data_IF_402493825070
#
_entry.id   IF_402493825070
#
_cell.length_a   1.000
_cell.length_b   1.000
_cell.length_c   1.000
_cell.angle_alpha   90.00
_cell.angle_beta   90.00
_cell.angle_gamma   90.00
#
_symmetry.space_group_name_H-M   'P 1'
#
loop_
_entity.id
_entity.type
_entity.pdbx_description
1 polymer ?
#
# COMPACT_ATOMS: atom_id res chain seq x y z
N UNK A 1 29.25 34.48 -29.01
CA UNK A 1 29.80 33.75 -27.70
C UNK A 1 30.46 33.39 -27.04
N UNK A 2 31.25 34.09 -25.89
CA UNK A 2 32.66 34.05 -25.42
C UNK A 2 33.06 33.05 -24.90
N UNK A 3 34.48 32.64 -25.35
CA UNK A 3 35.55 31.14 -24.34
C UNK A 3 35.60 31.10 -23.14
N UNK A 4 34.99 30.00 -22.67
CA UNK A 4 35.32 30.60 -21.09
C UNK A 4 36.93 30.04 -20.21
N UNK A 5 37.28 31.07 -20.54
CA UNK A 5 38.27 31.56 -20.64
C UNK A 5 38.90 31.45 -18.93
N UNK A 6 40.08 30.66 -18.68
CA UNK A 6 40.76 30.31 -16.98
C UNK A 6 41.42 31.87 -16.98
N UNK A 7 42.03 32.21 -15.75
CA UNK A 7 43.00 33.26 -15.61
C UNK A 7 44.31 32.61 -15.16
N UNK A 8 45.37 32.31 -15.56
CA UNK A 8 45.68 31.53 -15.35
C UNK A 8 47.45 32.85 -13.85
N UNK A 9 47.63 31.45 -13.04
CA UNK A 9 47.76 32.49 -11.71
C UNK A 9 48.57 31.26 -11.18
N UNK A 10 50.08 31.65 -11.65
CA UNK A 10 51.30 31.08 -11.31
C UNK A 10 51.23 29.75 -12.84
N UNK A 11 51.55 28.47 -11.89
CA UNK A 11 51.34 26.92 -12.45
C UNK A 11 49.31 26.60 -12.79
N UNK A 12 48.48 27.61 -12.38
CA UNK A 12 47.13 27.21 -11.77
C UNK A 12 46.35 28.02 -12.60
N UNK A 13 45.30 26.93 -13.19
CA UNK A 13 43.75 27.71 -14.35
C UNK A 13 42.75 27.98 -12.84
N UNK A 14 42.81 29.23 -13.05
CA UNK A 14 41.39 29.82 -12.33
C UNK A 14 40.39 30.24 -12.76
N UNK A 15 39.69 29.94 -12.70
CA UNK A 15 37.63 30.26 -13.21
C UNK A 15 37.32 31.39 -12.31
N UNK A 16 37.10 32.52 -12.67
CA UNK A 16 35.85 33.04 -11.72
C UNK A 16 34.87 32.23 -11.55
N UNK A 17 34.12 32.85 -10.63
CA UNK A 17 32.66 31.50 -10.13
C UNK A 17 31.44 31.89 -11.25
N UNK A 18 31.81 32.96 -12.26
CA UNK A 18 30.73 32.71 -13.26
C UNK A 18 31.39 31.95 -14.40
N UNK A 19 32.58 32.45 -14.46
CA UNK A 19 33.30 31.35 -15.59
C UNK A 19 33.08 29.76 -15.26
N UNK A 20 33.32 29.42 -14.06
CA UNK A 20 32.89 28.22 -13.74
C UNK A 20 31.57 27.85 -13.58
N UNK A 21 30.15 28.78 -13.35
CA UNK A 21 29.04 28.16 -13.56
C UNK A 21 29.00 28.03 -14.91
N UNK A 22 28.85 29.13 -16.05
CA UNK A 22 28.49 28.81 -17.03
C UNK A 22 29.34 27.36 -17.77
N UNK A 23 30.19 27.41 -17.32
CA UNK A 23 31.29 25.91 -18.32
C UNK A 23 30.60 24.94 -17.70
N UNK A 24 29.88 24.57 -16.42
CA UNK A 24 28.88 23.24 -16.01
C UNK A 24 27.56 23.40 -16.48
N UNK A 25 26.96 25.04 -16.88
CA UNK A 25 25.32 25.02 -17.56
C UNK A 25 25.85 24.51 -18.85
N UNK A 26 26.62 24.70 -19.33
CA UNK A 26 27.00 24.07 -20.56
C UNK A 26 27.30 22.73 -21.11
N UNK A 27 27.75 22.55 -20.04
CA UNK A 27 28.21 20.89 -19.84
C UNK A 27 26.73 19.78 -19.64
N UNK A 28 26.35 20.41 -18.96
CA UNK A 28 24.85 19.63 -18.32
C UNK A 28 23.92 19.97 -19.90
N UNK A 29 23.64 20.87 -20.19
CA UNK A 29 23.08 21.29 -21.51
C UNK A 29 23.21 20.44 -22.83
N UNK A 30 24.76 19.61 -22.60
CA UNK A 30 24.98 18.80 -23.40
C UNK A 30 24.64 17.28 -22.98
N UNK A 31 23.73 17.05 -21.68
CA UNK A 31 23.09 15.96 -21.41
C UNK A 31 21.43 15.56 -22.59
N UNK A 32 21.19 14.47 -22.45
CA UNK A 32 20.05 14.19 -23.00
C UNK A 32 19.08 14.69 -22.12
N UNK A 33 17.70 14.08 -22.53
CA UNK A 33 16.19 14.47 -22.04
C UNK A 33 16.94 12.85 -20.82
N UNK A 34 16.38 13.05 -19.40
CA UNK A 34 16.18 12.00 -18.97
C UNK A 34 15.09 12.30 -18.00
N UNK A 35 14.94 11.14 -17.52
CA UNK A 35 13.60 11.00 -16.30
C UNK A 35 13.82 10.80 -15.11
N UNK A 36 13.31 11.64 -14.42
CA UNK A 36 13.58 11.36 -12.57
C UNK A 36 11.89 10.76 -12.15
N UNK A 37 12.37 9.61 -11.18
CA UNK A 37 10.93 9.97 -9.88
C UNK A 37 11.72 11.00 -8.81
N UNK A 38 10.54 11.22 -8.21
CA UNK A 38 10.51 11.80 -6.47
C UNK A 38 9.11 12.22 -6.52
N UNK A 39 9.05 12.03 -5.23
CA UNK A 39 8.01 12.62 -4.48
C UNK A 39 7.17 13.83 -4.78
N UNK A 40 6.00 14.75 -4.67
CA UNK A 40 6.20 16.22 -4.50
C UNK A 40 5.87 16.62 -3.15
N UNK A 41 7.30 17.20 -3.30
CA UNK A 41 7.55 17.63 -1.21
C UNK A 41 6.96 19.03 -1.69
N UNK A 42 6.98 20.08 -2.49
CA UNK A 42 6.14 21.37 -2.97
C UNK A 42 5.86 21.63 -4.11
N UNK A 43 4.56 22.30 -4.41
CA UNK A 43 3.81 22.43 -5.64
C UNK A 43 3.70 24.35 -5.20
N UNK A 44 4.80 24.96 -5.78
CA UNK A 44 4.52 26.47 -6.22
C UNK A 44 4.28 27.25 -7.50
N UNK A 45 2.97 27.56 -7.64
CA UNK A 45 1.80 27.79 -9.22
C UNK A 45 1.36 29.06 -8.67
N UNK A 46 1.44 29.99 -9.66
CA UNK A 46 0.67 31.33 -9.28
C UNK A 46 0.08 31.40 -10.52
N UNK A 47 -1.21 32.41 -10.95
CA UNK A 47 -1.81 32.81 -11.98
C UNK A 47 -1.08 33.61 -12.71
N UNK A 48 -0.10 34.54 -12.22
CA UNK A 48 0.87 35.77 -12.75
C UNK A 48 2.17 35.11 -13.34
N UNK A 49 2.24 34.01 -12.97
CA UNK A 49 3.56 33.37 -13.15
C UNK A 49 3.78 32.41 -14.75
N UNK A 50 4.72 32.79 -15.49
CA UNK A 50 4.73 32.17 -16.38
C UNK A 50 4.99 30.64 -16.74
N UNK A 51 6.17 30.32 -15.28
CA UNK A 51 6.83 28.59 -14.84
C UNK A 51 6.08 28.39 -13.45
N UNK A 52 5.70 26.96 -13.17
CA UNK A 52 5.35 26.69 -11.95
C UNK A 52 6.60 25.97 -11.70
N UNK A 53 6.72 25.91 -10.21
CA UNK A 53 8.08 25.08 -9.54
C UNK A 53 7.59 23.89 -8.68
N UNK A 54 8.06 22.76 -8.94
CA UNK A 54 8.11 21.57 -8.01
C UNK A 54 9.63 21.60 -7.25
N UNK A 55 9.59 21.16 -6.16
CA UNK A 55 10.15 20.15 -6.15
C UNK A 55 9.73 18.83 -5.53
N UNK A 56 10.68 18.16 -6.09
CA UNK A 56 10.88 16.68 -5.95
C UNK A 56 11.85 16.11 -5.00
N UNK A 57 11.51 15.17 -4.09
CA UNK A 57 12.17 14.36 -3.00
C UNK A 57 12.14 12.54 -2.99
N UNK A 58 13.54 12.57 -2.80
CA UNK A 58 13.58 11.39 -2.67
C UNK A 58 13.37 10.59 -1.10
N UNK A 59 12.29 9.45 -1.38
CA UNK A 59 11.62 9.33 -0.04
C UNK A 59 12.77 8.05 0.76
N UNK A 60 13.69 7.90 0.46
CA UNK A 60 14.35 6.90 1.07
C UNK A 60 15.55 7.26 1.51
N UNK A 61 16.19 8.45 0.61
CA UNK A 61 17.43 8.98 0.67
C UNK A 61 17.57 10.57 1.47
N UNK A 62 16.32 11.37 1.17
CA UNK A 62 15.77 12.62 1.23
C UNK A 62 16.29 13.65 0.49
N UNK A 63 16.90 12.66 -0.33
CA UNK A 63 18.14 13.91 -1.74
C UNK A 63 16.60 14.78 -2.36
N UNK A 64 16.96 15.92 -2.83
CA UNK A 64 15.73 16.92 -3.14
C UNK A 64 16.14 17.23 -4.68
N UNK A 65 15.67 17.58 -5.86
CA UNK A 65 15.66 18.29 -6.69
C UNK A 65 14.44 19.33 -6.88
N UNK A 66 14.63 20.52 -7.36
CA UNK A 66 14.16 21.77 -8.28
C UNK A 66 13.76 21.30 -9.75
N UNK A 67 12.64 21.28 -9.81
CA UNK A 67 11.67 20.90 -10.92
C UNK A 67 11.23 22.15 -11.64
N UNK A 68 11.55 22.71 -12.82
CA UNK A 68 10.62 23.80 -12.89
C UNK A 68 9.79 23.42 -14.37
N UNK A 69 8.64 24.00 -14.70
CA UNK A 69 8.04 23.45 -15.88
C UNK A 69 7.49 24.39 -16.62
N UNK A 70 6.84 24.95 -17.99
CA UNK A 70 6.11 26.13 -18.05
C UNK A 70 4.90 25.77 -18.05
N UNK A 71 4.22 26.85 -17.66
CA UNK A 71 2.66 27.06 -17.43
C UNK A 71 1.82 26.47 -17.99
N UNK A 72 1.62 26.63 -19.23
CA UNK A 72 1.29 26.28 -21.20
C UNK A 72 1.15 24.69 -20.98
N UNK A 73 2.72 23.76 -20.31
CA UNK A 73 2.85 22.65 -20.94
C UNK A 73 2.51 21.77 -19.61
N UNK A 74 2.58 22.65 -18.35
CA UNK A 74 1.86 22.27 -17.35
C UNK A 74 -0.45 21.86 -17.29
N UNK A 75 -0.35 22.73 -17.88
CA UNK A 75 -2.09 23.16 -17.50
C UNK A 75 -2.47 22.30 -18.67
N UNK A 76 -1.93 22.14 -19.74
CA UNK A 76 -1.96 20.68 -21.11
C UNK A 76 -2.11 19.67 -20.07
N UNK A 77 -0.93 19.27 -19.26
CA UNK A 77 -1.16 17.93 -19.01
C UNK A 77 -2.24 17.58 -18.25
N UNK A 78 -3.53 18.60 -17.62
CA UNK A 78 -4.73 18.50 -16.95
C UNK A 78 -4.39 17.53 -15.89
N UNK A 79 -3.27 17.72 -15.01
CA UNK A 79 -2.50 16.84 -13.99
C UNK A 79 -3.11 17.77 -12.66
N UNK A 80 -3.91 16.84 -12.13
CA UNK A 80 -4.16 17.42 -10.62
C UNK A 80 -3.26 16.94 -9.80
N UNK A 81 -2.21 17.30 -9.40
CA UNK A 81 -0.99 17.19 -8.72
C UNK A 81 -1.38 17.72 -6.92
N UNK A 82 -0.81 16.96 -6.34
CA UNK A 82 -1.09 17.24 -4.45
C UNK A 82 -0.13 17.01 -4.01
N UNK A 83 0.85 17.68 -3.04
CA UNK A 83 2.36 17.51 -2.11
C UNK A 83 1.78 16.01 -1.93
N UNK A 84 3.04 14.97 -1.88
CA UNK A 84 2.97 13.70 -1.58
C UNK A 84 2.60 12.25 -2.79
N UNK A 85 2.49 12.95 -3.65
CA UNK A 85 2.19 12.42 -4.87
C UNK A 85 3.81 11.74 -5.27
N UNK A 86 3.65 10.55 -5.96
CA UNK A 86 4.89 10.40 -6.77
C UNK A 86 4.50 10.44 -8.38
N UNK A 87 5.75 11.35 -8.53
CA UNK A 87 6.07 11.93 -10.29
C UNK A 87 7.28 11.22 -11.06
N UNK A 88 6.73 10.94 -12.53
CA UNK A 88 8.09 10.90 -12.97
C UNK A 88 7.58 12.57 -14.05
N UNK A 89 9.38 12.88 -13.82
CA UNK A 89 9.50 14.35 -14.68
C UNK A 89 10.61 13.94 -15.65
N UNK A 90 9.95 14.70 -16.70
CA UNK A 90 11.07 14.11 -18.40
C UNK A 90 11.34 15.44 -17.99
N UNK A 91 13.04 15.49 -18.31
CA UNK A 91 13.35 17.33 -18.89
C UNK A 91 14.85 16.75 -18.84
N UNK A 92 15.28 18.07 -18.76
CA UNK A 92 17.12 18.49 -19.03
C UNK A 92 17.85 19.30 -18.22
N UNK A 93 18.71 18.62 -17.35
CA UNK A 93 19.29 19.59 -16.42
C UNK A 93 19.47 20.55 -17.01
N UNK A 94 19.63 21.83 -15.35
CA UNK A 94 19.48 22.97 -15.85
C UNK A 94 20.87 23.58 -14.89
N UNK A 95 21.48 24.63 -14.58
CA UNK A 95 22.20 25.13 -13.27
C UNK A 95 21.95 26.93 -13.84
N UNK A 96 21.24 26.94 -12.72
CA UNK A 96 20.87 28.61 -12.99
C UNK A 96 22.01 29.35 -12.22
N UNK A 97 23.19 29.85 -13.47
CA UNK A 97 24.57 30.33 -13.26
C UNK A 97 24.67 31.47 -11.46
N UNK A 98 23.68 32.51 -11.88
CA UNK A 98 23.74 33.10 -10.52
C UNK A 98 23.77 32.82 -9.06
N UNK A 99 23.47 31.61 -9.08
CA UNK A 99 23.24 30.86 -7.75
C UNK A 99 24.36 29.70 -7.67
N UNK A 100 24.29 29.28 -8.63
CA UNK A 100 24.73 27.97 -9.15
C UNK A 100 23.65 26.91 -8.28
N UNK A 101 22.34 26.85 -8.74
CA UNK A 101 21.44 25.72 -7.98
C UNK A 101 21.79 24.73 -9.00
N UNK A 102 21.46 23.66 -8.99
CA UNK A 102 21.16 22.76 -10.12
C UNK A 102 19.32 22.24 -10.04
N UNK A 103 18.80 22.35 -11.12
CA UNK A 103 17.59 21.94 -11.69
C UNK A 103 17.46 21.00 -12.44
N UNK A 104 16.06 20.62 -12.62
CA UNK A 104 15.60 19.85 -13.91
C UNK A 104 14.72 21.13 -14.54
N UNK A 105 14.31 21.78 -16.05
CA UNK A 105 13.95 21.95 -16.70
C UNK A 105 12.87 20.81 -17.18
N UNK A 106 11.18 20.54 -16.92
CA UNK A 106 10.90 19.32 -17.47
C UNK A 106 10.13 20.28 -18.29
N UNK A 107 9.78 18.88 -19.20
CA UNK A 107 9.67 18.80 -20.55
C UNK A 107 8.06 18.55 -20.60
N UNK A 108 7.92 17.46 -19.51
CA UNK A 108 6.48 16.27 -19.46
C UNK A 108 6.36 16.28 -17.63
N UNK A 109 5.37 16.24 -17.35
CA UNK A 109 5.45 15.51 -16.03
C UNK A 109 4.49 14.09 -16.47
N UNK A 110 4.34 13.15 -15.89
CA UNK A 110 3.52 11.99 -15.43
C UNK A 110 3.49 11.70 -14.13
N UNK A 111 2.31 11.48 -13.87
CA UNK A 111 2.03 10.56 -12.46
C UNK A 111 1.96 9.74 -12.31
N UNK A 112 2.89 9.19 -11.26
CA UNK A 112 3.01 8.01 -11.37
C UNK A 112 1.73 7.26 -10.50
N UNK A 113 1.03 6.94 -11.62
CA UNK A 113 -0.97 6.68 -11.53
C UNK A 113 -0.44 5.27 -11.25
N UNK A 114 -1.71 4.88 -10.87
CA UNK A 114 -2.33 3.17 -10.42
C UNK A 114 -1.06 2.06 -11.48
N UNK A 115 -1.19 2.22 -12.87
CA UNK A 115 -0.15 1.72 -13.18
C UNK A 115 1.17 0.85 -13.38
N UNK A 116 1.65 1.49 -12.77
CA UNK A 116 3.30 1.20 -12.18
C UNK A 116 3.14 0.18 -10.97
N UNK A 117 2.40 0.46 -9.92
CA UNK A 117 2.01 -0.01 -8.98
C UNK A 117 0.94 -1.21 -9.43
N UNK A 118 -0.12 -1.42 -10.25
CA UNK A 118 -0.55 -2.49 -10.93
C UNK A 118 0.20 -3.74 -11.61
N UNK A 119 1.31 -3.21 -12.30
CA UNK A 119 2.49 -4.29 -13.09
C UNK A 119 3.04 -4.53 -12.40
N UNK A 120 3.87 -4.21 -11.21
CA UNK A 120 4.78 -4.49 -10.03
C UNK A 120 3.73 -5.47 -9.10
N UNK A 121 2.38 -5.13 -8.56
CA UNK A 121 1.48 -6.19 -8.38
C UNK A 121 1.04 -7.62 -9.33
N UNK A 122 1.20 -7.42 -10.80
CA UNK A 122 0.30 -8.50 -11.35
C UNK A 122 2.08 -9.19 -11.90
N UNK A 123 2.94 -8.34 -11.74
CA UNK A 123 4.65 -9.23 -12.11
C UNK A 123 4.59 -10.23 -10.37
N UNK A 124 4.33 -9.47 -8.85
CA UNK A 124 4.19 -9.81 -8.37
C UNK A 124 3.20 -11.09 -7.83
N UNK A 125 2.66 -11.23 -8.78
CA UNK A 125 1.11 -12.17 -8.19
C UNK A 125 1.40 -13.46 -9.12
N UNK A 126 1.82 -12.93 -10.12
CA UNK A 126 2.48 -14.12 -11.27
C UNK A 126 3.43 -15.22 -10.32
N UNK A 127 4.49 -14.35 -9.79
CA UNK A 127 5.61 -15.05 -8.98
C UNK A 127 5.12 -16.23 -8.19
N UNK A 128 4.66 -15.43 -7.11
CA UNK A 128 3.88 -15.75 -5.74
C UNK A 128 2.81 -17.22 -5.99
N UNK A 129 2.05 -16.61 -7.40
CA UNK A 129 1.42 -17.94 -8.25
C UNK A 129 1.80 -18.86 -8.27
N UNK A 130 2.81 -18.72 -9.38
CA UNK A 130 3.97 -19.68 -9.75
C UNK A 130 4.58 -20.62 -8.17
N UNK A 131 4.74 -19.67 -7.84
CA UNK A 131 5.47 -20.58 -6.36
C UNK A 131 4.20 -21.70 -5.58
N UNK A 132 2.97 -21.48 -5.98
CA UNK A 132 1.76 -22.27 -5.52
C UNK A 132 1.35 -22.09 -4.20
N UNK A 133 1.52 -20.07 -3.57
CA UNK A 133 1.12 -19.82 -2.38
C UNK A 133 0.00 -19.68 -2.36
N UNK A 134 -1.28 -19.28 -4.02
CA UNK A 134 -2.30 -19.39 -3.70
C UNK A 134 -3.48 -20.76 -4.34
N UNK A 135 -2.37 -21.44 -4.02
CA UNK A 135 -3.21 -23.05 -4.45
C UNK A 135 -4.01 -23.42 -3.49
N UNK A 136 -5.49 -23.83 -4.23
CA UNK A 136 -6.71 -23.96 -2.95
C UNK A 136 -6.70 -24.98 -2.12
N UNK A 137 -5.28 -26.01 -2.60
CA UNK A 137 -4.85 -27.34 -1.43
C UNK A 137 -4.44 -26.53 -0.40
N UNK A 138 -3.85 -25.59 -0.75
CA UNK A 138 -3.21 -25.11 0.89
C UNK A 138 -4.36 -24.29 1.56
N UNK A 139 -5.29 -24.25 1.31
CA UNK A 139 -6.05 -23.51 2.31
C UNK A 139 -7.15 -23.76 3.42
N UNK A 140 -6.85 -23.62 4.42
CA UNK A 140 -7.08 -24.44 5.61
C UNK A 140 -9.51 -24.28 6.19
N UNK A 141 -10.01 -25.00 6.43
CA UNK A 141 -11.16 -25.20 6.37
C UNK A 141 -10.96 -24.30 7.60
N UNK A 142 -11.76 -23.17 7.73
CA UNK A 142 -12.81 -22.54 9.17
C UNK A 142 -13.41 -23.99 9.86
N UNK A 143 -12.87 -23.46 11.20
CA UNK A 143 -13.65 -24.26 12.34
C UNK A 143 -14.87 -23.91 12.26
N UNK A 144 -15.61 -24.78 12.54
CA UNK A 144 -17.12 -24.62 12.80
C UNK A 144 -17.74 -23.61 13.57
N UNK A 145 -16.95 -23.99 15.14
CA UNK A 145 -16.94 -23.73 16.40
C UNK A 145 -15.39 -23.40 16.88
N UNK A 146 -14.83 -22.04 16.62
CA UNK A 146 -13.62 -21.35 16.89
C UNK A 146 -13.67 -20.90 18.49
N UNK A 147 -13.16 -21.31 19.06
CA UNK A 147 -13.14 -20.69 20.94
C UNK A 147 -12.65 -19.27 20.98
N UNK A 148 -11.89 -19.08 20.09
CA UNK A 148 -11.51 -17.51 19.79
C UNK A 148 -11.05 -17.15 18.74
N UNK A 149 -11.45 -15.71 18.15
CA UNK A 149 -11.15 -15.28 16.67
C UNK A 149 -10.28 -14.31 17.10
N UNK A 150 -8.72 -14.47 16.07
CA UNK A 150 -8.29 -12.68 16.41
C UNK A 150 -8.45 -11.97 15.46
N UNK A 151 -8.10 -10.66 15.55
CA UNK A 151 -9.10 -9.54 14.80
C UNK A 151 -7.96 -8.98 14.71
N UNK A 152 -7.15 -8.96 13.62
CA UNK A 152 -5.71 -7.51 13.29
C UNK A 152 -6.16 -6.54 12.65
N UNK A 153 -6.59 -5.49 13.41
CA UNK A 153 -7.15 -4.47 12.37
C UNK A 153 -5.82 -3.21 12.69
N UNK A 154 -6.57 -1.79 12.28
CA UNK A 154 -5.91 -0.97 12.34
C UNK A 154 -6.43 0.04 13.76
N UNK A 155 -5.90 1.14 14.11
CA UNK A 155 -6.97 1.79 14.94
C UNK A 155 -8.58 2.37 14.44
N UNK A 156 -8.53 2.15 13.45
CA UNK A 156 -10.27 2.51 13.29
C UNK A 156 -11.34 1.98 13.70
N UNK A 157 -11.75 2.51 15.17
CA UNK A 157 -12.90 2.02 15.99
C UNK A 157 -14.14 1.20 14.93
N UNK A 158 -14.32 1.38 13.86
CA UNK A 158 -15.66 1.00 13.51
C UNK A 158 -15.49 -0.02 12.79
N UNK A 159 -14.45 -0.58 12.01
CA UNK A 159 -14.07 -1.82 11.43
C UNK A 159 -14.07 -3.22 12.54
N UNK A 160 -13.67 -2.94 13.61
CA UNK A 160 -13.15 -3.71 14.88
C UNK A 160 -14.85 -3.54 15.45
N UNK A 161 -15.41 -2.57 15.67
CA UNK A 161 -16.67 -2.60 16.26
C UNK A 161 -17.65 -3.35 15.81
N UNK A 162 -17.77 -3.15 14.36
CA UNK A 162 -18.78 -3.65 13.01
C UNK A 162 -18.55 -5.54 13.83
N UNK A 163 -17.22 -6.03 13.84
CA UNK A 163 -17.05 -7.03 13.62
C UNK A 163 -17.12 -7.62 15.18
N UNK A 164 -16.48 -6.86 16.60
CA UNK A 164 -16.86 -7.37 17.14
C UNK A 164 -18.93 -7.75 17.75
N UNK A 165 -19.37 -6.75 17.12
CA UNK A 165 -20.45 -6.47 17.76
C UNK A 165 -21.41 -7.52 16.82
N UNK A 166 -20.85 -7.75 15.27
CA UNK A 166 -21.81 -8.77 14.87
C UNK A 166 -21.49 -10.40 15.31
N UNK A 167 -20.16 -10.66 15.98
CA UNK A 167 -19.52 -12.06 16.35
C UNK A 167 -20.65 -11.97 17.64
N UNK A 168 -20.45 -10.63 18.38
CA UNK A 168 -21.24 -11.15 19.49
C UNK A 168 -22.45 -11.51 19.88
N UNK A 169 -23.54 -10.68 18.84
CA UNK A 169 -24.91 -11.30 18.36
C UNK A 169 -25.35 -12.63 18.15
N UNK A 170 -23.92 -13.24 17.08
CA UNK A 170 -24.30 -13.96 16.37
C UNK A 170 -24.41 -15.40 16.86
N UNK A 171 -22.65 -15.32 17.90
CA UNK A 171 -22.20 -16.60 18.58
C UNK A 171 -21.17 -16.16 19.58
N UNK A 172 -22.14 -15.99 20.95
CA UNK A 172 -21.67 -15.18 22.26
C UNK A 172 -21.11 -15.65 22.98
N UNK A 173 -20.69 -16.86 22.75
CA UNK A 173 -19.42 -18.09 23.42
C UNK A 173 -18.07 -17.75 22.68
N UNK A 174 -17.88 -17.47 21.19
CA UNK A 174 -16.42 -17.29 20.77
C UNK A 174 -16.10 -15.76 21.15
N UNK A 175 -14.75 -16.29 22.08
CA UNK A 175 -14.26 -14.85 22.08
C UNK A 175 -13.38 -13.95 21.46
N UNK A 176 -13.21 -13.02 21.29
CA UNK A 176 -12.46 -11.98 20.31
C UNK A 176 -11.03 -11.74 20.99
N UNK A 177 -9.84 -11.71 20.16
CA UNK A 177 -8.46 -11.77 20.57
C UNK A 177 -8.12 -10.22 19.51
N UNK A 178 -7.99 -9.33 20.01
CA UNK A 178 -7.86 -8.13 19.22
C UNK A 178 -6.32 -7.15 19.11
N UNK A 179 -5.67 -7.69 18.15
CA UNK A 179 -4.74 -7.25 18.04
C UNK A 179 -4.44 -5.69 17.10
N UNK A 180 -4.47 -4.67 17.51
CA UNK A 180 -4.47 -3.04 16.64
C UNK A 180 -3.01 -2.88 16.81
N UNK A 181 -2.58 -2.65 15.02
CA UNK A 181 -1.38 -2.42 14.48
C UNK A 181 -1.64 -1.50 13.70
N UNK A 182 -0.24 -1.12 13.13
CA UNK A 182 -0.32 -0.10 11.45
C UNK A 182 -0.72 -1.24 10.57
N UNK A 183 -1.51 -0.84 9.70
CA UNK A 183 -2.17 -1.27 8.73
C UNK A 183 -1.80 -0.08 7.43
N UNK A 184 -1.65 0.43 7.55
CA UNK A 184 -1.36 1.74 6.31
C UNK A 184 0.19 2.81 6.63
N UNK A 185 0.30 2.92 5.57
CA UNK A 185 1.55 3.68 5.48
C UNK A 185 3.04 3.30 5.42
N UNK A 186 4.29 3.78 5.87
CA UNK A 186 5.58 3.21 5.87
C UNK A 186 5.74 2.27 6.96
N UNK A 187 6.17 1.26 6.81
CA UNK A 187 6.25 0.11 8.08
C UNK A 187 5.45 -1.03 8.12
N UNK A 188 4.08 -0.42 7.80
CA UNK A 188 2.61 -1.47 7.77
C UNK A 188 2.76 -3.05 7.64
N UNK A 189 3.29 -3.12 6.32
CA UNK A 189 3.67 -4.83 6.23
C UNK A 189 4.70 -5.56 7.41
N UNK A 190 5.45 -4.98 8.06
CA UNK A 190 5.98 -5.74 9.06
C UNK A 190 5.67 -5.37 10.42
N UNK A 191 4.57 -4.26 10.48
CA UNK A 191 3.81 -4.53 11.76
C UNK A 191 2.54 -5.16 11.29
N UNK A 192 1.85 -5.51 10.39
CA UNK A 192 0.93 -7.04 10.14
C UNK A 192 1.52 -7.70 10.30
N UNK A 193 2.78 -8.06 9.80
CA UNK A 193 3.40 -9.63 9.92
C UNK A 193 3.59 -9.48 11.44
N UNK A 194 4.00 -8.81 12.17
CA UNK A 194 4.62 -9.20 13.18
C UNK A 194 3.32 -9.29 14.31
N UNK A 195 1.85 -8.60 13.79
CA UNK A 195 0.68 -8.99 14.62
C UNK A 195 -0.30 -9.80 14.19
N UNK A 196 0.08 -10.78 12.97
CA UNK A 196 -0.34 -12.11 12.95
C UNK A 196 -0.12 -12.85 13.40
N UNK A 197 1.63 -12.98 13.58
CA UNK A 197 2.17 -14.11 14.38
C UNK A 197 2.24 -14.09 15.66
N UNK A 198 1.56 -12.85 16.62
CA UNK A 198 1.53 -12.87 17.43
C UNK A 198 0.36 -13.09 17.92
N UNK A 199 -1.22 -13.13 17.30
CA UNK A 199 -2.39 -14.01 17.21
C UNK A 199 -2.28 -15.28 17.08
N UNK A 200 -1.54 -15.64 15.78
CA UNK A 200 -1.26 -17.19 15.28
C UNK A 200 -0.62 -17.75 16.85
N UNK A 201 0.61 -17.41 17.38
CA UNK A 201 0.79 -18.12 18.70
C UNK A 201 -0.28 -18.30 19.89
N UNK A 202 -0.83 -17.56 19.66
CA UNK A 202 -1.76 -17.39 21.33
C UNK A 202 -3.02 -18.80 20.85
N UNK A 203 -2.73 -19.78 22.22
CA UNK A 203 -3.11 -20.89 22.08
C UNK A 203 -4.90 -21.24 21.95
N UNK A 204 -5.53 -19.48 22.41
CA UNK A 204 -7.32 -19.92 22.19
C UNK A 204 -7.48 -19.56 20.95
N UNK A 205 -6.56 -18.74 19.98
CA UNK A 205 -7.04 -18.60 18.73
C UNK A 205 -7.25 -19.79 17.55
N UNK A 206 -7.97 -19.68 17.11
CA UNK A 206 -8.42 -21.15 15.96
C UNK A 206 -8.83 -20.22 14.69
N UNK A 207 -8.68 -19.46 14.21
CA UNK A 207 -9.22 -18.49 13.36
C UNK A 207 -8.39 -16.99 13.52
N UNK A 208 -7.72 -16.36 12.47
CA UNK A 208 -7.63 -14.97 12.48
C UNK A 208 -8.21 -14.19 11.35
N UNK A 209 -8.64 -13.12 11.62
CA UNK A 209 -9.24 -11.73 10.19
C UNK A 209 -8.80 -10.82 10.25
N UNK A 210 -8.14 -10.75 8.75
CA UNK A 210 -7.55 -9.61 8.95
C UNK A 210 -8.85 -8.23 8.31
N UNK A 211 -8.86 -7.06 9.38
CA UNK A 211 -9.66 -6.21 9.03
C UNK A 211 -9.03 -4.93 8.42
N UNK A 212 -9.36 -4.16 7.43
CA UNK A 212 -9.40 -2.59 7.59
C UNK A 212 -10.44 -2.04 7.64
N UNK A 213 -10.64 -0.89 7.82
CA UNK A 213 -11.69 0.40 7.37
C UNK A 213 -11.77 0.77 6.08
N UNK A 214 -12.90 2.00 5.45
CA UNK A 214 -12.95 2.36 4.79
C UNK A 214 -11.18 2.97 4.50
N UNK A 215 -10.95 3.79 3.42
CA UNK A 215 -9.60 4.22 2.99
C UNK A 215 -9.22 3.90 1.54
N UNK A 216 -8.38 4.87 0.93
CA UNK A 216 -7.87 4.44 -0.41
C UNK A 216 -6.81 3.61 -0.78
N UNK A 217 -7.03 3.34 -2.54
CA UNK A 217 -6.10 1.94 -2.71
C UNK A 217 -4.72 2.04 -2.11
N UNK A 218 -4.04 3.02 -2.09
CA UNK A 218 -2.70 2.86 -1.26
C UNK A 218 -2.84 2.58 -0.04
N UNK A 219 -3.36 2.84 0.62
CA UNK A 219 -3.84 2.36 1.93
C UNK A 219 -4.18 0.59 2.02
N UNK A 220 -4.26 0.14 1.12
CA UNK A 220 -4.19 -1.70 0.87
C UNK A 220 -3.09 -2.00 -0.34
N UNK A 221 -1.85 -1.50 -0.75
CA UNK A 221 -1.01 -1.45 -0.53
C UNK A 221 0.29 -2.64 0.54
N UNK A 222 0.09 -2.42 1.48
CA UNK A 222 0.97 -2.99 2.54
C UNK A 222 0.26 -4.24 2.41
N UNK A 223 -0.96 -4.50 2.35
CA UNK A 223 -1.83 -6.22 2.63
C UNK A 223 -1.08 -7.31 1.10
N UNK A 224 -0.72 -5.71 0.21
CA UNK A 224 -0.09 -6.99 -1.09
C UNK A 224 1.16 -7.09 -0.86
N UNK A 225 1.95 -6.49 -0.14
CA UNK A 225 3.32 -6.59 0.41
C UNK A 225 4.01 -8.16 0.41
N UNK A 226 4.82 -8.49 -0.17
CA UNK A 226 5.22 -10.12 -0.57
C UNK A 226 5.34 -10.63 0.68
N UNK A 227 5.92 -10.00 2.38
CA UNK A 227 6.18 -10.58 3.22
C UNK A 227 4.63 -10.82 3.83
N UNK A 228 3.85 -9.97 3.66
CA UNK A 228 2.44 -10.20 4.47
C UNK A 228 1.80 -11.31 3.60
N UNK A 229 1.49 -11.66 2.13
CA UNK A 229 1.48 -12.74 1.35
C UNK A 229 1.99 -14.14 1.68
N UNK A 230 3.05 -14.07 2.24
CA UNK A 230 4.01 -15.01 2.76
C UNK A 230 3.75 -15.45 4.01
N UNK A 231 3.22 -14.46 4.95
CA UNK A 231 3.25 -14.98 6.09
C UNK A 231 1.54 -15.44 6.50
N UNK A 232 0.51 -14.90 5.85
CA UNK A 232 -0.43 -15.15 5.54
C UNK A 232 -0.50 -16.60 5.15
N UNK A 233 0.09 -17.27 4.42
CA UNK A 233 0.21 -18.77 3.21
C UNK A 233 1.05 -19.46 4.49
N UNK A 234 1.72 -18.79 4.99
CA UNK A 234 2.61 -19.83 5.87
C UNK A 234 2.02 -19.93 7.71
N UNK A 235 0.50 -19.41 7.82
CA UNK A 235 -0.11 -19.02 8.90
C UNK A 235 -0.36 -20.74 9.62
N UNK A 236 -0.54 -20.81 10.84
CA UNK A 236 -0.69 -21.99 11.00
C UNK A 236 -1.96 -22.30 11.56
N UNK A 237 -2.76 -20.96 11.60
CA UNK A 237 -4.39 -21.03 11.73
C UNK A 237 -4.91 -20.58 10.48
N UNK A 238 -6.29 -20.60 10.00
CA UNK A 238 -6.97 -20.09 9.47
C UNK A 238 -7.20 -19.01 9.36
N UNK A 239 -6.59 -18.05 7.83
CA UNK A 239 -6.71 -16.68 7.95
C UNK A 239 -8.03 -16.29 7.28
N UNK A 240 -8.62 -15.36 7.70
CA UNK A 240 -10.12 -14.89 6.69
C UNK A 240 -9.47 -13.44 6.31
N UNK A 241 -9.44 -12.86 5.27
CA UNK A 241 -9.34 -11.74 4.87
C UNK A 241 -10.84 -10.87 4.42
N UNK A 242 -10.95 -9.68 5.27
CA UNK A 242 -12.08 -8.58 4.93
C UNK A 242 -10.77 -6.98 4.93
N UNK A 243 -10.38 -6.95 3.83
CA UNK A 243 -9.51 -5.71 3.79
C UNK A 243 -9.97 -4.75 2.55
N UNK A 244 -10.52 -5.80 1.44
CA UNK A 244 -11.15 -4.71 0.21
C UNK A 244 -12.45 -4.95 0.19
N UNK A 245 -12.85 -4.27 -1.00
CA UNK A 245 -14.27 -4.28 -1.18
C UNK A 245 -13.89 -5.11 -2.71
N UNK A 246 -15.08 -5.32 -3.33
CA UNK A 246 -14.93 -5.85 -4.71
C UNK A 246 -14.29 -5.34 -5.61
N UNK A 247 -14.09 -4.54 -5.88
CA UNK A 247 -13.38 -3.80 -6.63
C UNK A 247 -11.83 -4.00 -6.58
N UNK A 248 -11.38 -4.26 -5.65
CA UNK A 248 -9.69 -3.81 -4.83
C UNK A 248 -9.65 -5.37 -4.06
N UNK A 249 -8.94 -6.46 -4.97
CA UNK A 249 -8.21 -7.75 -4.08
C UNK A 249 -7.04 -7.62 -4.21
N UNK A 250 -6.49 -7.42 -2.87
CA UNK A 250 -4.65 -6.99 -2.50
C UNK A 250 -4.42 -8.74 -2.77
N UNK A 251 -3.34 -8.61 -2.93
CA UNK A 251 -2.83 -10.10 -2.90
C UNK A 251 -2.88 -11.01 -1.63
N UNK A 252 -3.07 -10.63 -0.41
CA UNK A 252 -3.39 -11.43 0.61
C UNK A 252 -4.70 -12.42 0.68
N UNK A 253 -5.34 -11.21 0.15
CA UNK A 253 -6.81 -12.42 -0.45
C UNK A 253 -6.86 -13.40 -0.89
N UNK A 254 -5.69 -13.72 -2.07
CA UNK A 254 -6.00 -14.73 -3.00
C UNK A 254 -4.99 -15.77 -1.97
N UNK A 255 -4.25 -15.44 -0.90
CA UNK A 255 -3.59 -16.08 -0.23
C UNK A 255 -3.95 -16.46 1.13
N UNK A 256 -5.20 -15.74 1.46
CA UNK A 256 -6.15 -16.26 2.53
C UNK A 256 -7.03 -17.35 2.18
N UNK A 257 -7.56 -17.79 3.19
CA UNK A 257 -8.19 -19.30 3.60
C UNK A 257 -9.48 -19.03 2.84
N UNK A 258 -10.28 -18.02 3.26
CA UNK A 258 -11.38 -17.43 2.93
C UNK A 258 -11.32 -15.55 2.47
N UNK A 259 -12.69 -15.44 1.97
CA UNK A 259 -12.24 -13.98 1.69
C UNK A 259 -13.94 -13.01 1.91
N UNK A 260 -14.12 -12.01 2.78
CA UNK A 260 -14.76 -11.68 3.48
C UNK A 260 -14.96 -9.85 2.43
N UNK A 261 -16.18 -9.42 2.23
CA UNK A 261 -15.89 -8.16 1.56
C UNK A 261 -16.05 -7.12 2.36
N UNK A 262 -16.71 -7.42 3.75
CA UNK A 262 -16.90 -6.56 4.84
C UNK A 262 -16.39 -7.06 6.08
N UNK A 263 -15.98 -6.61 7.63
CA UNK A 263 -15.51 -7.05 8.83
C UNK A 263 -16.94 -7.81 9.11
N UNK A 264 -17.94 -6.97 9.25
CA UNK A 264 -19.45 -7.70 9.54
C UNK A 264 -19.71 -9.03 8.74
N UNK A 265 -19.35 -9.24 7.65
CA UNK A 265 -19.29 -10.45 6.89
C UNK A 265 -18.15 -11.86 6.84
N UNK A 266 -17.31 -11.26 7.56
CA UNK A 266 -16.01 -11.92 7.72
C UNK A 266 -16.81 -12.68 9.28
N UNK A 267 -17.46 -11.64 9.95
CA UNK A 267 -17.77 -11.99 11.39
C UNK A 267 -19.04 -13.34 11.17
N UNK A 268 -19.84 -12.84 10.19
CA UNK A 268 -21.03 -14.07 9.62
C UNK A 268 -20.23 -15.67 9.43
N UNK A 269 -18.84 -15.26 8.52
CA UNK A 269 -18.07 -16.15 8.39
C UNK A 269 -17.72 -17.21 9.06
N UNK A 270 -16.91 -16.26 9.69
CA UNK A 270 -16.22 -17.23 11.04
C UNK A 270 -16.72 -17.58 12.70
N UNK A 271 -17.90 -17.26 12.63
CA UNK A 271 -18.99 -17.71 13.74
C UNK A 271 -20.06 -18.23 13.11
N UNK A 272 -20.97 -19.44 13.83
CA UNK A 272 -22.01 -20.22 13.51
C UNK A 272 -23.27 -19.07 13.75
N UNK A 273 -24.48 -19.23 13.25
CA UNK A 273 -25.41 -18.69 13.76
C UNK A 273 -26.17 -19.69 14.87
N UNK A 274 -26.51 -18.76 16.45
CA UNK A 274 -26.83 -19.56 17.47
C UNK A 274 -28.22 -20.17 17.32
N UNK A 275 -28.98 -19.10 16.35
CA UNK A 275 -30.59 -19.63 16.45
C UNK A 275 -30.72 -20.85 15.18
N UNK A 276 -29.85 -20.85 14.34
CA UNK A 276 -29.80 -21.90 13.67
C UNK A 276 -29.18 -23.19 13.95
N UNK A 277 -27.81 -23.50 15.06
CA UNK A 277 -27.97 -24.30 15.80
C UNK A 277 -28.60 -24.79 16.20
N UNK A 278 -29.45 -23.94 17.23
CA UNK A 278 -30.43 -24.38 18.24
C UNK A 278 -31.52 -24.92 17.29
N UNK A 279 -32.02 -24.85 16.47
CA UNK A 279 -33.02 -25.29 15.79
C UNK A 279 -32.77 -26.36 14.97
N UNK A 280 -31.87 -26.62 14.12
CA UNK A 280 -31.05 -27.91 14.00
C UNK A 280 -30.94 -28.84 14.88
N UNK A 281 -30.48 -28.50 15.66
CA UNK A 281 -30.51 -29.28 17.35
C UNK A 281 -31.26 -29.66 18.10
N UNK A 282 -32.66 -29.04 18.10
CA UNK A 282 -33.95 -29.53 18.17
C UNK A 282 -34.66 -30.38 17.06
N UNK A 283 -34.32 -30.56 15.65
CA UNK A 283 -35.14 -31.70 14.44
C UNK A 283 -34.53 -32.17 14.92
N UNK A 284 -33.16 -32.61 15.42
CA UNK A 284 -32.54 -33.94 15.71
C UNK A 284 -33.27 -34.61 16.85
N UNK A 285 -33.25 -34.08 18.01
CA UNK A 285 -33.77 -34.19 19.10
C UNK A 285 -35.28 -34.55 18.68
N UNK A 286 -36.13 -34.21 17.67
CA UNK A 286 -37.38 -34.54 17.47
C UNK A 286 -37.12 -35.80 16.62
N UNK A 287 -36.34 -35.69 15.17
CA UNK A 287 -36.02 -37.11 14.56
C UNK A 287 -35.54 -38.32 15.58
N UNK A 288 -34.74 -38.24 16.38
CA UNK A 288 -34.17 -39.17 17.35
C UNK A 288 -35.32 -39.75 18.92
N UNK A 289 -36.54 -38.82 18.84
CA UNK A 289 -37.63 -38.71 19.91
C UNK A 289 -38.56 -39.88 18.66
N UNK A 290 -39.13 -39.84 17.61
CA UNK A 290 -39.61 -40.23 16.28
C UNK A 290 -38.99 -41.50 16.73
N UNK A 291 -37.73 -41.83 16.01
CA UNK A 291 -37.29 -43.01 15.74
C UNK A 291 -37.11 -43.86 16.82
N UNK A 292 -36.91 -43.57 18.09
CA UNK A 292 -36.84 -44.74 19.38
C UNK A 292 -38.13 -45.16 19.35
N UNK A 293 -39.56 -44.25 19.21
CA UNK A 293 -40.71 -44.86 19.98
C UNK A 293 -41.35 -46.13 18.20
N UNK A 294 -40.40 -45.63 17.30
CA UNK A 294 -40.73 -46.44 16.31
C UNK A 294 -39.63 -47.99 16.14
N UNK A 295 -39.04 -48.12 17.30
CA UNK A 295 -38.06 -49.27 17.79
C UNK A 295 -38.63 -50.20 18.46
#
# INVERSE_FOLDING_TARGET
>A
MAKIEPVLYGDRKVYTVSAFNRGVARFLGRLPVVWVEGEVQELRRNAAWATVFLTLKDPKTGATLKVTIARTTFDRLELELAEGETVHAAGRAELYELKGELGLRASTLERMGLGGHLVALERLKRELAAEGLFAPERKRRIPLVPRAVGILTGADAAARGDFVTTMGRRFPATKAVVCETRVQGRGAPEAIVAGLRALAAHPEVDVVVLTRGGGSFEDLLPFSAELVVRAVAACPVPVVSAVGHEQDTPLCDLAADARAATPTAAAALVVPDEQELRATLETCQQRLGVSIRTL
#
